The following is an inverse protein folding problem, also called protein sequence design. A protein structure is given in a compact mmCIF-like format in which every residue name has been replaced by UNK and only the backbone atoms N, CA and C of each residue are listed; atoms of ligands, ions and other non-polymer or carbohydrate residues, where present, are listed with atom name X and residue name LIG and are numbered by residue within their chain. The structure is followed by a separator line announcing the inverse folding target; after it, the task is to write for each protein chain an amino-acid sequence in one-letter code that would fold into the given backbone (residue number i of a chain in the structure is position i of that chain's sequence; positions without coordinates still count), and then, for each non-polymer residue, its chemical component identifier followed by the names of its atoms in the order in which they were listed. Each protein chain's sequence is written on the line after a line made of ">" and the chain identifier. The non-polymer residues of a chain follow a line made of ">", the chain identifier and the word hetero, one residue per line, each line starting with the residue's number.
data_IF_388326235964
#
_entry.id   IF_388326235964
#
_cell.length_a   1.000
_cell.length_b   1.000
_cell.length_c   1.000
_cell.angle_alpha   90.00
_cell.angle_beta   90.00
_cell.angle_gamma   90.00
#
_symmetry.space_group_name_H-M   'P 1'
#
loop_
_entity.id
_entity.type
_entity.pdbx_description
1 polymer ?
#
# COMPACT_ATOMS: atom_id res chain seq x y z
N UNK A 1 -26.62 20.69 -12.30
CA UNK A 1 -25.85 19.68 -12.46
C UNK A 1 -24.65 19.66 -11.54
N UNK A 2 -24.04 21.42 -11.43
CA UNK A 2 -22.89 21.30 -10.72
C UNK A 2 -23.09 20.81 -9.19
N UNK A 3 -24.32 21.40 -8.54
CA UNK A 3 -25.31 21.30 -7.10
C UNK A 3 -25.12 19.88 -6.80
N UNK A 4 -25.39 19.07 -7.74
CA UNK A 4 -25.72 17.40 -7.54
C UNK A 4 -24.15 16.75 -6.73
N UNK A 5 -22.98 16.94 -7.61
CA UNK A 5 -22.12 16.79 -7.54
C UNK A 5 -21.58 17.62 -6.01
N UNK A 6 -21.54 18.51 -5.77
CA UNK A 6 -21.16 18.70 -4.27
C UNK A 6 -22.13 18.28 -3.13
N UNK A 7 -23.21 17.80 -3.43
CA UNK A 7 -24.16 17.05 -2.55
C UNK A 7 -23.58 15.98 -2.27
N UNK A 8 -22.82 15.31 -3.75
CA UNK A 8 -22.12 13.75 -3.45
C UNK A 8 -21.46 13.46 -2.48
N UNK A 9 -20.30 15.18 -2.99
CA UNK A 9 -18.91 14.85 -2.14
C UNK A 9 -18.79 15.07 -0.87
N UNK A 10 -19.88 16.44 -0.48
CA UNK A 10 -20.39 16.67 1.07
C UNK A 10 -21.18 15.24 2.15
N UNK A 11 -21.66 14.47 1.01
CA UNK A 11 -22.20 12.98 1.44
C UNK A 11 -20.96 11.93 1.82
N UNK A 12 -20.06 12.03 0.89
CA UNK A 12 -18.90 11.01 1.11
C UNK A 12 -18.32 11.35 2.32
N UNK A 13 -17.75 12.99 2.47
CA UNK A 13 -17.10 13.46 3.57
C UNK A 13 -17.89 12.96 4.73
N UNK A 14 -18.89 13.16 4.67
CA UNK A 14 -19.52 13.02 6.16
C UNK A 14 -19.55 11.67 6.65
N UNK A 15 -19.44 10.58 5.73
CA UNK A 15 -19.26 9.84 5.89
C UNK A 15 -18.08 9.17 6.32
N UNK A 16 -16.84 9.84 6.03
CA UNK A 16 -15.50 9.84 7.08
C UNK A 16 -15.79 10.24 7.95
N UNK A 17 -15.92 11.33 8.70
CA UNK A 17 -16.72 11.69 9.85
C UNK A 17 -17.26 10.85 10.58
N UNK A 18 -18.43 10.16 10.12
CA UNK A 18 -19.14 9.33 10.85
C UNK A 18 -18.41 8.02 11.15
N UNK A 19 -17.66 7.68 10.16
CA UNK A 19 -16.62 6.56 10.65
C UNK A 19 -15.47 6.85 11.43
N UNK A 20 -14.51 8.66 11.23
CA UNK A 20 -14.37 8.96 12.17
C UNK A 20 -14.41 8.33 13.82
N UNK A 21 -15.35 8.69 14.11
CA UNK A 21 -16.28 8.90 15.73
C UNK A 21 -16.33 7.40 15.68
N UNK A 22 -16.67 6.30 15.22
CA UNK A 22 -17.21 4.88 15.04
C UNK A 22 -16.15 4.29 15.62
N UNK A 23 -14.47 5.05 14.66
CA UNK A 23 -13.72 4.03 14.86
C UNK A 23 -12.71 4.46 16.53
N UNK A 24 -12.87 5.59 16.45
CA UNK A 24 -12.32 6.14 18.01
C UNK A 24 -12.94 5.47 18.94
N UNK A 25 -14.56 5.34 18.83
CA UNK A 25 -15.21 4.27 20.13
C UNK A 25 -14.97 3.30 20.35
N UNK A 26 -14.54 2.60 19.21
CA UNK A 26 -14.31 1.06 19.01
C UNK A 26 -12.96 1.08 19.76
N UNK A 27 -12.14 1.72 19.84
CA UNK A 27 -10.48 1.96 20.56
C UNK A 27 -9.36 1.03 19.04
N UNK A 28 -10.17 2.32 17.43
CA UNK A 28 -9.63 2.07 16.16
C UNK A 28 -9.31 0.00 15.86
N UNK A 29 -10.32 -0.74 15.80
CA UNK A 29 -10.37 -1.84 15.72
C UNK A 29 -10.96 -2.07 14.06
N UNK A 30 -11.57 -1.17 13.49
CA UNK A 30 -11.74 -0.81 11.90
C UNK A 30 -11.01 0.16 10.99
N UNK A 31 -9.60 0.56 11.49
CA UNK A 31 -8.97 0.90 10.58
C UNK A 31 -7.98 0.23 9.18
N UNK A 32 -8.19 -1.14 9.11
CA UNK A 32 -8.00 -1.70 7.83
C UNK A 32 -9.00 -1.58 7.20
N UNK A 33 -10.12 -2.13 8.09
CA UNK A 33 -11.17 -2.01 6.91
C UNK A 33 -11.71 -0.66 6.50
N UNK A 34 -11.84 0.12 7.05
CA UNK A 34 -12.12 1.68 6.66
C UNK A 34 -11.19 2.19 5.42
N UNK A 35 -9.91 2.24 5.48
CA UNK A 35 -8.81 2.67 4.74
C UNK A 35 -9.00 1.35 3.69
N UNK A 36 -9.40 0.42 3.39
CA UNK A 36 -9.67 -0.26 2.27
C UNK A 36 -11.34 -0.39 1.65
N UNK A 37 -11.81 -0.17 2.50
CA UNK A 37 -13.43 -0.02 2.19
C UNK A 37 -13.59 1.63 1.58
N UNK A 38 -12.81 2.15 2.29
CA UNK A 38 -13.38 3.86 2.05
C UNK A 38 -13.11 4.71 0.75
N UNK A 39 -11.96 3.82 -0.19
CA UNK A 39 -11.16 3.71 -1.40
C UNK A 39 -12.56 3.72 -2.16
N UNK A 40 -13.48 3.09 -2.00
CA UNK A 40 -14.87 2.90 -2.58
C UNK A 40 -15.49 3.62 -3.46
N UNK A 41 -16.53 4.59 -2.31
CA UNK A 41 -16.82 5.44 -2.53
C UNK A 41 -16.35 6.91 -3.00
N UNK A 42 -14.66 6.81 -2.77
CA UNK A 42 -13.90 7.81 -3.54
C UNK A 42 -13.18 7.49 -5.05
N UNK A 43 -13.98 6.07 -5.20
CA UNK A 43 -13.39 6.03 -6.51
C UNK A 43 -14.34 5.91 -7.21
N UNK A 44 -15.79 5.22 -7.05
CA UNK A 44 -16.98 5.69 -7.84
C UNK A 44 -17.19 7.34 -8.32
N UNK A 45 -16.76 8.52 -6.95
CA UNK A 45 -17.25 9.14 -6.78
C UNK A 45 -16.49 10.06 -8.33
N UNK A 46 -14.60 9.91 -8.34
CA UNK A 46 -13.64 10.13 -8.98
C UNK A 46 -13.76 9.83 -10.39
N UNK A 47 -14.66 8.60 -10.79
CA UNK A 47 -14.74 7.95 -12.07
C UNK A 47 -15.79 9.07 -12.39
N UNK A 48 -16.99 9.52 -11.44
CA UNK A 48 -18.60 10.03 -12.38
C UNK A 48 -17.99 11.50 -12.00
N UNK A 49 -17.24 12.36 -11.57
CA UNK A 49 -16.64 13.95 -11.70
C UNK A 49 -15.81 14.28 -12.11
N UNK A 50 -14.52 13.58 -12.05
CA UNK A 50 -13.56 14.06 -12.54
C UNK A 50 -12.12 14.18 -11.03
N UNK A 51 -11.39 14.73 -11.49
CA UNK A 51 -10.19 15.52 -10.68
C UNK A 51 -10.39 16.51 -9.46
N UNK A 52 -10.92 17.57 -10.39
CA UNK A 52 -11.23 18.97 -9.39
C UNK A 52 -11.92 18.57 -8.24
N UNK A 53 -13.45 17.69 -8.63
CA UNK A 53 -14.38 17.32 -7.96
C UNK A 53 -13.79 16.48 -6.65
N UNK A 54 -13.24 15.39 -6.70
CA UNK A 54 -12.59 14.56 -6.25
C UNK A 54 -11.22 14.77 -5.49
N UNK A 55 -10.87 15.82 -5.82
CA UNK A 55 -10.16 16.54 -4.67
C UNK A 55 -10.55 17.34 -3.96
N UNK A 56 -11.51 18.23 -4.03
CA UNK A 56 -12.60 18.99 -3.25
C UNK A 56 -13.08 18.30 -2.21
N UNK A 57 -13.60 17.35 -2.44
CA UNK A 57 -13.92 16.42 -1.59
C UNK A 57 -13.20 15.32 -0.89
N UNK A 58 -11.92 15.60 -1.11
CA UNK A 58 -10.69 14.34 -0.57
C UNK A 58 -10.27 15.09 0.26
N UNK A 59 -9.77 16.67 0.23
CA UNK A 59 -10.00 17.98 0.99
C UNK A 59 -10.79 17.92 2.03
N UNK A 60 -11.89 18.17 2.16
CA UNK A 60 -12.84 18.30 3.00
C UNK A 60 -12.88 17.05 3.89
N UNK A 61 -12.70 15.42 3.17
CA UNK A 61 -12.88 14.24 4.24
C UNK A 61 -11.23 14.39 4.65
N UNK A 62 -10.40 14.87 4.43
CA UNK A 62 -9.26 15.15 5.56
C UNK A 62 -9.38 16.26 6.46
N UNK A 63 -10.04 17.16 6.47
CA UNK A 63 -10.09 18.38 7.22
C UNK A 63 -10.97 17.64 8.25
N UNK A 64 -12.22 17.02 8.27
CA UNK A 64 -13.05 15.87 8.83
C UNK A 64 -12.56 14.87 9.86
N UNK A 65 -11.63 14.32 8.68
CA UNK A 65 -10.86 13.10 9.37
C UNK A 65 -9.71 13.38 10.49
N UNK A 66 -9.11 14.95 10.45
CA UNK A 66 -8.13 15.53 11.44
C UNK A 66 -9.00 15.95 12.65
N UNK A 67 -10.36 16.39 12.56
CA UNK A 67 -11.11 17.16 13.29
C UNK A 67 -11.71 16.35 14.50
N UNK A 68 -12.34 14.73 13.75
CA UNK A 68 -12.56 13.96 14.43
C UNK A 68 -11.66 12.36 14.47
N UNK A 69 -10.74 12.32 13.79
CA UNK A 69 -10.17 10.76 14.34
C UNK A 69 -8.98 10.98 14.71
N UNK A 70 -8.19 10.29 15.05
CA UNK A 70 -7.25 10.38 15.44
C UNK A 70 -5.65 10.52 14.53
N UNK A 71 -4.54 11.03 14.60
CA UNK A 71 -3.41 10.94 14.12
C UNK A 71 -3.29 9.91 13.06
N UNK A 72 -3.31 8.63 13.11
CA UNK A 72 -3.12 7.18 12.86
C UNK A 72 -4.76 6.89 11.84
N UNK A 73 -5.58 7.26 12.01
CA UNK A 73 -6.86 7.69 11.22
C UNK A 73 -6.69 8.59 9.79
N UNK A 74 -5.97 9.73 10.22
CA UNK A 74 -5.55 10.84 9.32
C UNK A 74 -5.26 10.29 7.89
N UNK A 75 -3.90 9.62 8.32
CA UNK A 75 -2.78 8.86 7.61
C UNK A 75 -3.49 7.50 6.64
N UNK A 76 -4.35 7.07 7.44
CA UNK A 76 -5.46 5.95 6.85
C UNK A 76 -6.05 6.43 6.05
N UNK A 77 -7.14 7.51 6.04
CA UNK A 77 -7.61 8.41 5.18
C UNK A 77 -6.74 8.99 3.88
N UNK A 78 -5.67 9.77 4.31
CA UNK A 78 -4.95 10.05 2.85
C UNK A 78 -4.85 9.05 1.85
N UNK A 79 -4.31 7.57 1.72
CA UNK A 79 -4.25 6.18 1.73
C UNK A 79 -5.41 5.82 1.04
N UNK A 80 -6.51 6.03 1.58
CA UNK A 80 -7.92 5.84 0.74
C UNK A 80 -8.45 6.82 0.05
N UNK A 81 -7.88 7.93 0.21
CA UNK A 81 -8.09 8.98 -0.59
C UNK A 81 -7.69 9.09 -1.64
N UNK A 82 -6.23 8.76 -1.71
CA UNK A 82 -5.43 8.74 -2.62
C UNK A 82 -6.11 7.66 -3.92
N UNK A 83 -5.82 6.79 -3.16
CA UNK A 83 -5.89 4.96 -3.90
C UNK A 83 -7.30 5.24 -4.30
N UNK A 84 -8.37 5.55 -4.21
CA UNK A 84 -9.80 5.69 -4.68
C UNK A 84 -9.95 6.96 -5.60
N UNK A 85 -8.89 8.10 -5.42
CA UNK A 85 -9.16 8.79 -6.81
C UNK A 85 -7.79 8.56 -7.69
N UNK A 86 -7.17 7.73 -7.45
CA UNK A 86 -6.67 6.95 -8.80
C UNK A 86 -7.26 5.85 -9.30
N UNK A 87 -7.95 4.81 -8.73
CA UNK A 87 -8.80 4.03 -9.25
C UNK A 87 -9.59 4.93 -9.71
N UNK A 88 -10.77 5.54 -9.69
CA UNK A 88 -11.45 6.59 -10.33
C UNK A 88 -10.78 6.65 -11.63
N UNK A 89 -9.69 7.74 -11.48
CA UNK A 89 -9.49 8.73 -12.38
C UNK A 89 -8.76 7.70 -13.49
N UNK A 90 -8.15 7.12 -13.11
CA UNK A 90 -7.50 5.76 -14.20
C UNK A 90 -8.32 5.01 -14.84
N UNK A 91 -9.23 4.72 -14.70
CA UNK A 91 -10.98 3.66 -14.60
C UNK A 91 -11.36 5.27 -16.10
N UNK A 92 -11.36 6.38 -15.65
CA UNK A 92 -12.00 7.39 -16.38
C UNK A 92 -11.43 7.35 -17.53
N UNK A 93 -10.00 7.75 -17.58
CA UNK A 93 -9.01 8.16 -18.41
C UNK A 93 -8.40 6.43 -19.18
N UNK A 94 -9.22 5.91 -18.81
CA UNK A 94 -8.62 4.36 -19.62
C UNK A 94 -7.15 3.94 -19.46
N UNK A 95 -6.95 4.51 -18.52
CA UNK A 95 -5.39 4.46 -18.31
C UNK A 95 -5.32 2.50 -18.06
N UNK A 96 -3.56 1.98 -18.07
CA UNK A 96 -3.38 0.54 -18.01
C UNK A 96 -3.67 0.49 -16.31
N UNK A 97 -3.30 -0.92 -15.85
CA UNK A 97 -3.96 -1.47 -14.72
C UNK A 97 -2.28 -1.11 -13.89
N UNK A 98 -1.37 -1.27 -14.43
CA UNK A 98 0.03 -1.53 -13.74
C UNK A 98 0.17 -0.22 -13.26
N UNK A 99 -0.16 1.16 -14.12
CA UNK A 99 -0.19 2.05 -13.56
C UNK A 99 -1.15 2.81 -12.42
N UNK A 100 -1.88 2.32 -12.86
CA UNK A 100 -3.55 2.49 -11.50
C UNK A 100 -2.71 1.47 -10.05
N UNK A 101 -2.02 0.74 -10.19
CA UNK A 101 -1.11 -0.23 -9.41
C UNK A 101 0.02 0.53 -8.47
N UNK A 102 1.00 1.51 -9.23
CA UNK A 102 1.94 2.21 -9.05
C UNK A 102 2.01 2.78 -8.70
N UNK A 103 0.55 3.93 -8.69
CA UNK A 103 0.32 5.25 -8.38
C UNK A 103 -0.50 5.06 -6.87
N UNK A 104 -0.92 3.72 -7.33
CA UNK A 104 -2.04 3.42 -5.81
C UNK A 104 -0.87 3.15 -4.54
N UNK A 105 0.33 2.54 -5.18
CA UNK A 105 0.89 1.53 -4.19
C UNK A 105 1.76 2.96 -3.58
N UNK A 106 2.06 4.19 -4.25
CA UNK A 106 2.25 5.03 -3.84
C UNK A 106 1.82 6.30 -2.95
N UNK A 107 0.48 5.98 -3.02
CA UNK A 107 -0.07 6.86 -1.77
C UNK A 107 0.26 5.69 -0.79
N UNK A 108 -0.23 4.74 -0.38
CA UNK A 108 -0.08 3.54 0.45
C UNK A 108 1.38 3.78 1.03
N UNK A 109 2.68 3.78 0.34
CA UNK A 109 3.99 3.88 0.47
C UNK A 109 4.32 5.41 1.21
N UNK A 110 3.80 6.49 0.60
CA UNK A 110 3.92 7.43 1.47
C UNK A 110 3.32 7.82 2.60
N UNK A 111 1.71 7.18 2.65
CA UNK A 111 0.96 7.04 4.07
C UNK A 111 1.48 5.79 5.57
N UNK A 112 2.09 4.95 5.08
CA UNK A 112 2.69 4.17 5.54
C UNK A 112 4.30 4.60 6.00
N UNK A 113 5.13 5.05 5.22
CA UNK A 113 6.36 5.98 5.48
C UNK A 113 5.95 7.32 6.19
N UNK A 114 4.75 8.12 6.35
CA UNK A 114 4.47 8.97 7.33
C UNK A 114 4.01 8.35 8.71
N UNK A 115 3.99 7.44 9.00
CA UNK A 115 3.32 6.72 9.51
C UNK A 115 4.95 6.15 10.85
N UNK A 116 5.11 5.72 10.06
CA UNK A 116 6.88 4.73 10.65
C UNK A 116 7.82 5.56 11.11
N UNK A 117 8.29 6.68 9.90
CA UNK A 117 9.31 7.41 9.67
C UNK A 117 8.97 8.90 10.48
N UNK A 118 7.92 8.97 9.70
CA UNK A 118 7.57 10.79 10.05
C UNK A 118 6.85 11.27 11.94
N UNK A 119 5.70 10.55 11.80
CA UNK A 119 4.79 10.80 12.96
C UNK A 119 4.99 9.67 14.42
N UNK A 120 6.17 8.59 14.27
CA UNK A 120 6.02 7.51 15.01
C UNK A 120 6.38 8.28 16.39
N UNK A 121 7.34 9.30 16.36
CA UNK A 121 7.33 9.89 17.78
C UNK A 121 6.24 10.31 18.40
N UNK A 122 5.17 10.78 17.43
CA UNK A 122 4.41 11.65 17.97
C UNK A 122 2.74 10.56 18.33
N UNK A 123 3.11 9.33 17.94
CA UNK A 123 2.32 8.33 17.63
C UNK A 123 2.96 7.51 19.04
N UNK A 124 3.95 7.61 19.68
CA UNK A 124 4.08 6.61 21.17
C UNK A 124 4.69 5.25 20.36
N UNK A 125 5.21 5.48 18.92
CA UNK A 125 5.91 3.91 17.98
C UNK A 125 7.57 4.38 18.55
N UNK A 126 8.25 3.39 19.01
CA UNK A 126 9.28 2.87 18.64
C UNK A 126 9.42 2.29 17.67
N UNK A 127 9.79 2.60 16.24
CA UNK A 127 10.18 1.59 15.17
C UNK A 127 11.49 0.74 15.43
N UNK A 128 12.39 0.86 16.15
CA UNK A 128 13.45 0.14 17.10
C UNK A 128 12.57 -1.27 17.91
N UNK A 129 12.11 -0.67 18.68
CA UNK A 129 11.60 -1.87 20.15
C UNK A 129 10.44 -2.60 19.32
N UNK A 130 9.63 -1.92 18.47
CA UNK A 130 8.24 -2.96 17.69
C UNK A 130 9.55 -4.00 16.57
N UNK A 131 10.36 -3.35 16.01
CA UNK A 131 11.32 -4.13 15.01
C UNK A 131 11.56 -5.52 15.62
N UNK A 132 12.46 -4.83 16.95
CA UNK A 132 13.32 -6.30 17.91
C UNK A 132 12.20 -6.96 18.51
N UNK A 133 11.11 -6.47 18.66
CA UNK A 133 10.31 -7.54 19.23
C UNK A 133 9.85 -8.34 18.07
N UNK A 134 9.21 -8.16 17.16
CA UNK A 134 8.62 -8.77 15.70
C UNK A 134 10.05 -9.96 15.76
N UNK A 135 11.46 -9.41 15.49
CA UNK A 135 12.40 -10.27 15.19
C UNK A 135 12.44 -11.40 16.23
N UNK A 136 12.28 -11.41 17.79
CA UNK A 136 12.60 -12.26 18.68
C UNK A 136 11.36 -12.99 18.30
N UNK A 137 10.27 -12.46 18.17
CA UNK A 137 8.87 -13.85 17.78
C UNK A 137 9.53 -14.39 16.47
N UNK A 138 10.07 -14.05 15.88
CA UNK A 138 10.03 -15.29 14.86
C UNK A 138 11.67 -16.13 14.68
N UNK A 139 12.18 -15.67 16.02
CA UNK A 139 13.46 -16.29 16.05
C UNK A 139 12.81 -17.34 17.00
N UNK A 140 12.19 -17.31 18.01
CA UNK A 140 11.35 -17.78 18.98
C UNK A 140 10.49 -19.12 18.29
N UNK A 141 9.90 -18.81 16.91
CA UNK A 141 9.15 -19.29 15.89
C UNK A 141 10.33 -20.60 15.43
N UNK A 142 10.97 -19.92 15.03
CA UNK A 142 12.01 -20.51 13.74
C UNK A 142 13.60 -20.56 14.29
N UNK A 143 14.15 -20.80 15.51
CA UNK A 143 15.64 -20.69 16.24
C UNK A 143 16.90 -21.21 15.07
N UNK A 144 16.24 -21.82 14.13
CA UNK A 144 17.77 -21.92 12.72
C UNK A 144 17.95 -20.63 12.40
N UNK A 145 17.15 -19.42 12.27
CA UNK A 145 17.19 -18.20 11.37
C UNK A 145 18.04 -17.52 12.16
N UNK A 146 18.61 -17.67 13.54
CA UNK A 146 19.40 -16.89 14.01
C UNK A 146 20.90 -16.97 14.07
N UNK A 147 21.64 -17.97 12.97
CA UNK A 147 23.17 -18.48 12.81
C UNK A 147 22.83 -17.57 11.14
N UNK A 148 21.30 -17.43 10.77
CA UNK A 148 21.89 -17.21 9.52
C UNK A 148 21.74 -15.17 8.70
N UNK A 149 20.30 -14.98 9.84
CA UNK A 149 20.19 -13.94 9.75
C UNK A 149 19.95 -13.04 11.06
N UNK A 150 20.42 -11.74 11.26
CA UNK A 150 20.50 -11.10 12.68
C UNK A 150 19.56 -10.12 12.52
N UNK A 151 19.64 -9.36 13.43
CA UNK A 151 18.71 -8.00 14.00
C UNK A 151 18.74 -7.01 13.18
N UNK A 152 19.86 -6.74 12.67
CA UNK A 152 20.51 -5.84 11.89
C UNK A 152 19.68 -6.02 10.41
N UNK A 153 20.26 -7.27 9.54
CA UNK A 153 19.69 -7.24 8.56
C UNK A 153 17.84 -7.42 8.33
N UNK A 154 17.39 -7.68 9.69
CA UNK A 154 15.83 -7.47 9.83
C UNK A 154 15.91 -6.09 9.22
N UNK A 155 15.93 -5.46 10.47
CA UNK A 155 15.61 -3.81 10.39
C UNK A 155 16.29 -2.78 9.38
N UNK A 156 16.91 -3.52 8.52
CA UNK A 156 17.58 -2.99 7.52
C UNK A 156 16.32 -3.60 5.85
N UNK A 157 15.64 -4.51 6.30
CA UNK A 157 14.75 -5.03 5.78
C UNK A 157 13.43 -4.41 5.49
N UNK A 158 13.21 -3.23 6.65
CA UNK A 158 11.80 -3.00 6.95
C UNK A 158 11.31 -2.30 5.95
N UNK A 159 11.84 -0.92 5.27
CA UNK A 159 11.57 -0.07 4.11
C UNK A 159 11.37 -0.62 3.08
N UNK A 160 11.83 -2.32 2.53
CA UNK A 160 11.59 -2.57 1.76
C UNK A 160 10.10 -3.60 1.71
N UNK A 161 9.82 -3.91 3.24
CA UNK A 161 8.67 -5.05 3.51
C UNK A 161 7.32 -3.64 3.36
N UNK A 162 7.87 -2.44 3.52
CA UNK A 162 6.56 -1.79 3.47
C UNK A 162 6.48 -1.54 2.19
N UNK A 163 7.58 -1.26 1.20
CA UNK A 163 7.17 -1.00 -0.35
C UNK A 163 6.46 -2.03 -0.97
N UNK A 164 6.71 -3.36 -0.50
CA UNK A 164 5.97 -4.65 -1.03
C UNK A 164 4.07 -4.98 -0.83
N UNK A 165 4.44 -4.30 0.97
CA UNK A 165 3.05 -4.33 1.20
C UNK A 165 2.46 -3.36 0.97
N UNK A 166 2.87 -1.99 0.42
CA UNK A 166 1.99 -0.71 -0.63
C UNK A 166 1.16 -1.64 -1.64
N UNK A 167 2.30 -2.12 -2.35
CA UNK A 167 1.75 -3.13 -3.73
C UNK A 167 0.31 -4.13 -3.38
N UNK A 168 1.17 -4.62 -2.01
CA UNK A 168 -0.78 -5.96 -1.68
C UNK A 168 -1.63 -5.02 -1.60
N UNK A 169 -1.55 -3.85 -0.77
CA UNK A 169 -2.57 -3.21 -0.42
C UNK A 169 -2.99 -2.82 -1.70
N UNK A 170 -2.38 -1.80 -2.75
CA UNK A 170 -2.89 -1.23 -3.71
C UNK A 170 -3.64 -2.32 -4.69
N UNK A 171 -3.15 -3.60 -5.06
CA UNK A 171 -4.15 -4.74 -5.35
C UNK A 171 -5.11 -5.02 -5.00
N UNK A 172 -5.54 -5.23 -3.76
CA UNK A 172 -6.22 -5.23 -2.77
C UNK A 172 -7.52 -4.57 -2.89
N UNK A 173 -7.63 -3.08 -2.88
CA UNK A 173 -8.06 -2.49 -2.75
C UNK A 173 -8.71 -1.87 -4.29
N UNK A 174 -7.60 -2.55 -5.65
CA UNK A 174 -8.19 -2.24 -6.83
C UNK A 174 -9.27 -3.61 -6.97
N UNK A 175 -8.90 -4.79 -6.49
CA UNK A 175 -9.61 -5.77 -6.44
C UNK A 175 -10.73 -5.81 -5.75
N UNK A 176 -11.11 -4.96 -4.77
CA UNK A 176 -12.28 -4.72 -4.07
C UNK A 176 -12.78 -3.52 -4.70
N UNK A 177 -12.18 -2.63 -5.32
CA UNK A 177 -13.54 -1.25 -6.20
C UNK A 177 -14.05 -2.45 -7.50
N UNK A 178 -13.41 -3.04 -8.21
CA UNK A 178 -13.95 -3.92 -9.09
C UNK A 178 -14.94 -4.70 -9.27
N UNK A 179 -15.00 -5.46 -7.79
CA UNK A 179 -16.49 -6.05 -7.41
C UNK A 179 -17.29 -5.19 -7.59
N UNK A 180 -17.13 -4.04 -6.76
CA UNK A 180 -18.20 -2.95 -6.89
C UNK A 180 -18.49 -2.44 -8.42
N UNK A 181 -17.56 -2.02 -8.93
CA UNK A 181 -17.73 -1.60 -10.26
C UNK A 181 -18.66 -2.50 -11.52
N UNK A 182 -18.14 -3.55 -11.53
CA UNK A 182 -18.64 -4.83 -11.88
C UNK A 182 -20.14 -4.86 -11.44
N UNK A 183 -20.73 -4.53 -10.42
CA UNK A 183 -22.10 -4.25 -9.70
C UNK A 183 -22.85 -2.82 -10.30
N UNK A 184 -22.44 -1.98 -10.53
CA UNK A 184 -22.42 -1.01 -11.54
C UNK A 184 -22.55 -0.82 -12.95
N UNK A 185 -22.21 -1.81 -13.78
CA UNK A 185 -21.80 -2.47 -14.88
C UNK A 185 -20.91 -1.30 -15.21
N UNK A 186 -20.09 -0.47 -14.55
CA UNK A 186 -18.81 -0.15 -15.21
C UNK A 186 -17.88 -0.91 -15.61
N UNK A 187 -17.46 -1.03 -16.75
CA UNK A 187 -15.85 -2.17 -17.25
C UNK A 187 -14.84 -1.61 -16.27
N UNK A 188 -14.84 -2.54 -15.69
CA UNK A 188 -13.34 -2.55 -14.70
C UNK A 188 -13.36 -4.35 -14.78
N UNK A 189 -12.37 -5.00 -15.89
CA UNK A 189 -11.88 -5.97 -15.47
C UNK A 189 -10.40 -6.56 -14.57
N UNK A 190 -10.53 -6.94 -13.68
CA UNK A 190 -9.24 -7.29 -12.65
C UNK A 190 -8.43 -8.38 -12.70
N UNK A 191 -8.97 -9.47 -14.22
CA UNK A 191 -8.34 -10.47 -14.65
C UNK A 191 -6.62 -10.31 -14.76
N UNK A 192 -5.68 -9.75 -13.88
CA UNK A 192 -4.30 -10.04 -13.76
C UNK A 192 -4.25 -11.45 -13.98
N UNK A 193 -3.98 -11.86 -14.97
CA UNK A 193 -3.43 -13.60 -15.66
C UNK A 193 -2.12 -13.55 -14.99
N UNK A 194 -2.02 -13.57 -13.43
CA UNK A 194 -0.52 -13.90 -12.45
C UNK A 194 0.16 -15.04 -13.53
N UNK A 195 -0.63 -15.99 -13.98
CA UNK A 195 -0.14 -16.85 -15.09
C UNK A 195 0.15 -16.53 -16.46
N UNK A 196 -0.05 -15.45 -16.62
CA UNK A 196 0.43 -14.46 -18.17
C UNK A 196 1.59 -13.87 -17.26
N UNK A 197 2.11 -13.41 -16.47
CA UNK A 197 3.46 -12.55 -16.09
C UNK A 197 4.44 -13.29 -15.98
N UNK A 198 5.24 -13.24 -17.50
CA UNK A 198 6.24 -14.24 -17.28
C UNK A 198 7.40 -12.70 -17.42
N UNK A 199 8.30 -12.58 -16.94
CA UNK A 199 9.38 -11.60 -17.02
C UNK A 199 10.55 -12.85 -18.65
N UNK A 200 10.58 -11.46 -19.36
CA UNK A 200 11.19 -11.89 -20.48
C UNK A 200 12.79 -12.39 -19.75
N UNK A 201 12.91 -13.39 -20.68
CA UNK A 201 14.10 -14.38 -20.65
C UNK A 201 15.36 -13.28 -20.00
N UNK A 202 15.14 -12.26 -20.52
CA UNK A 202 16.88 -11.09 -20.51
C UNK A 202 16.21 -10.51 -18.73
N UNK A 203 15.01 -10.93 -18.25
CA UNK A 203 15.08 -10.37 -17.18
C UNK A 203 15.74 -11.24 -15.69
N UNK A 204 15.22 -12.64 -16.64
CA UNK A 204 15.32 -14.01 -15.51
C UNK A 204 16.65 -13.83 -15.59
N UNK A 205 17.92 -13.28 -16.88
CA UNK A 205 19.36 -13.11 -16.71
C UNK A 205 19.84 -12.18 -15.76
N UNK A 206 18.89 -10.58 -15.96
CA UNK A 206 19.27 -9.82 -15.17
C UNK A 206 19.28 -9.85 -13.78
N UNK A 207 18.24 -10.86 -13.23
CA UNK A 207 17.83 -11.45 -11.72
C UNK A 207 19.12 -12.28 -11.71
N UNK A 208 19.41 -13.82 -11.94
CA UNK A 208 20.41 -13.74 -11.93
C UNK A 208 21.63 -13.40 -11.81
N UNK A 209 22.25 -12.90 -12.15
CA UNK A 209 23.46 -12.02 -12.31
C UNK A 209 23.14 -10.75 -11.13
N UNK A 210 22.42 -10.08 -10.63
CA UNK A 210 22.34 -9.53 -9.26
C UNK A 210 22.07 -10.46 -8.14
N UNK A 211 21.41 -11.44 -8.29
CA UNK A 211 22.21 -12.74 -6.89
C UNK A 211 22.98 -12.82 -6.87
N UNK A 212 24.20 -13.59 -8.06
CA UNK A 212 25.28 -13.77 -7.67
C UNK A 212 26.10 -12.91 -7.35
N UNK A 213 26.12 -11.74 -8.05
CA UNK A 213 26.61 -10.64 -7.58
C UNK A 213 26.70 -10.04 -6.16
N UNK A 214 25.39 -9.84 -5.80
CA UNK A 214 24.84 -9.58 -4.44
C UNK A 214 25.47 -10.56 -3.38
N UNK A 215 25.42 -11.72 -3.88
CA UNK A 215 26.52 -12.86 -3.25
C UNK A 215 27.54 -13.17 -2.30
N UNK A 216 28.12 -12.98 -3.74
CA UNK A 216 29.91 -12.59 -4.22
C UNK A 216 30.47 -11.04 -2.92
N UNK A 217 29.14 -9.89 -3.47
CA UNK A 217 29.26 -8.40 -2.80
C UNK A 217 29.17 -8.77 -0.96
N UNK A 218 28.26 -9.75 -0.93
CA UNK A 218 27.85 -10.10 0.77
C UNK A 218 29.43 -10.10 1.54
N UNK A 219 30.30 -10.99 0.36
CA UNK A 219 31.21 -12.18 1.51
C UNK A 219 32.60 -10.95 1.16
N UNK A 220 32.83 -10.02 0.23
CA UNK A 220 33.71 -9.24 -0.07
C UNK A 220 33.26 -7.49 0.94
N UNK A 221 31.90 -7.04 0.80
CA UNK A 221 32.46 -5.63 1.86
C UNK A 221 30.90 -5.82 3.00
N UNK A 222 30.36 -7.23 3.20
CA UNK A 222 29.79 -7.72 4.76
C UNK A 222 28.38 -6.48 4.23
N UNK A 223 27.56 -6.46 5.27
CA UNK A 223 25.99 -6.81 5.10
C UNK A 223 25.88 -5.10 5.10
N UNK A 224 26.38 -4.22 3.46
CA UNK A 224 25.80 -3.59 2.92
C UNK A 224 24.53 -3.07 2.72
N UNK A 225 23.44 -2.24 3.17
CA UNK A 225 22.31 -2.33 2.73
C UNK A 225 21.92 -2.45 1.50
N UNK A 226 22.55 -1.96 0.55
CA UNK A 226 22.36 -1.79 -1.21
C UNK A 226 22.27 -3.43 -1.56
N UNK A 227 23.45 -3.97 -0.47
CA UNK A 227 23.75 -5.18 -1.26
C UNK A 227 22.75 -6.02 -0.84
N UNK A 228 21.96 -6.24 0.50
CA UNK A 228 20.87 -6.39 0.83
C UNK A 228 19.68 -6.66 0.18
N UNK A 229 19.31 -5.04 -0.26
CA UNK A 229 18.21 -5.31 -0.87
C UNK A 229 18.39 -5.65 -2.37
N UNK A 230 19.71 -5.77 -3.41
CA UNK A 230 19.45 -6.26 -4.29
C UNK A 230 19.36 -7.75 -4.51
N UNK A 231 20.03 -8.37 -3.47
CA UNK A 231 19.70 -9.55 -2.53
C UNK A 231 18.21 -10.53 -2.91
N UNK A 232 17.61 -9.41 -1.59
CA UNK A 232 16.26 -9.92 -1.47
C UNK A 232 15.32 -9.34 -2.60
N UNK A 233 15.75 -8.44 -3.57
CA UNK A 233 14.69 -8.13 -4.84
C UNK A 233 14.97 -9.11 -5.88
N UNK A 234 15.85 -9.87 -5.76
CA UNK A 234 16.38 -10.85 -6.83
C UNK A 234 16.18 -12.12 -6.40
N UNK A 235 15.62 -12.43 -4.95
CA UNK A 235 15.07 -13.52 -4.56
C UNK A 235 13.34 -13.50 -5.52
N UNK A 236 13.09 -12.41 -4.35
CA UNK A 236 11.10 -11.88 -5.00
C UNK A 236 10.90 -12.01 -5.90
N UNK A 237 12.24 -11.29 -7.76
CA UNK A 237 11.70 -11.89 -8.93
C UNK A 237 11.25 -13.25 -9.53
N UNK A 238 12.82 -13.72 -8.86
CA UNK A 238 12.35 -15.33 -8.87
C UNK A 238 11.28 -16.22 -8.31
N UNK A 239 11.02 -15.71 -7.11
CA UNK A 239 9.75 -16.29 -6.56
C UNK A 239 8.86 -15.79 -7.17
N UNK A 240 8.37 -14.56 -8.22
CA UNK A 240 7.36 -14.21 -8.92
C UNK A 240 7.32 -14.67 -10.40
N UNK A 241 8.67 -15.11 -10.83
CA UNK A 241 8.52 -16.15 -11.86
C UNK A 241 8.74 -17.17 -11.73
N UNK A 242 8.36 -17.99 -10.68
CA UNK A 242 8.65 -19.36 -10.41
C UNK A 242 6.69 -19.74 -10.05
N UNK A 243 6.09 -18.71 -9.74
CA UNK A 243 4.87 -18.64 -9.39
C UNK A 243 4.31 -18.82 -10.49
N UNK A 244 4.86 -18.37 -11.54
CA UNK A 244 3.77 -18.08 -13.06
C UNK A 244 4.13 -19.50 -14.00
N UNK A 245 4.80 -20.65 -13.74
CA UNK A 245 5.25 -22.20 -14.03
C UNK A 245 3.70 -23.01 -12.95
#
# INVERSE_FOLDING_TARGET
>A
MKTNKLVQGAFIASLFGVLAVLNTMTGTMFDSLIGYGMAIPIAIYSYKTGLKEALMTSVASMVIAFLFGTLSYVLIVLSSLGMGTVVGLCLKNKAKKETMLVLGATFFFLSDFLYFYVFSGVLGINLLTEAKEMYNQIIAAVPSLSNVFTFQDFYNLIPLSILIMSFLQSYLVMMLCALFFKRLRIPFDMSIHIATFRFSPKMGYILAIMLAGSMIARQYFGNVVIVQYLYFISILGFMVDGLAF
#
